data_IF_157116497399
#
_entry.id   IF_157116497399
#
_cell.length_a   1.000
_cell.length_b   1.000
_cell.length_c   1.000
_cell.angle_alpha   90.00
_cell.angle_beta   90.00
_cell.angle_gamma   90.00
#
_symmetry.space_group_name_H-M   'P 1'
#
loop_
_entity.id
_entity.type
_entity.pdbx_description
1 polymer ?
#
# COMPACT_ATOMS: atom_id res chain seq x y z
N UNK A 1 61.70 17.09 -28.68
CA UNK A 1 60.15 17.29 -29.07
C UNK A 1 59.50 16.55 -27.93
N UNK A 2 58.51 17.29 -26.93
CA UNK A 2 58.15 17.23 -26.12
C UNK A 2 57.71 15.97 -25.04
N UNK A 3 58.28 15.41 -24.04
CA UNK A 3 57.22 14.40 -23.06
C UNK A 3 55.35 15.10 -23.29
N UNK A 4 54.78 14.18 -23.04
CA UNK A 4 53.08 14.24 -22.79
C UNK A 4 53.17 12.32 -22.53
N UNK A 5 52.64 11.32 -22.29
CA UNK A 5 51.54 11.65 -21.04
C UNK A 5 51.54 10.31 -19.89
N UNK A 6 52.81 10.50 -19.57
CA UNK A 6 52.83 9.39 -18.10
C UNK A 6 51.71 10.02 -17.13
N UNK A 7 51.28 10.46 -17.22
CA UNK A 7 50.15 11.11 -15.89
C UNK A 7 48.44 11.16 -15.52
N UNK A 8 48.19 10.33 -16.38
CA UNK A 8 46.71 10.31 -16.26
C UNK A 8 46.43 8.56 -15.41
N UNK A 9 47.09 7.58 -14.68
CA UNK A 9 47.07 6.44 -14.75
C UNK A 9 46.42 5.84 -13.50
N UNK A 10 46.57 6.50 -11.69
CA UNK A 10 46.37 6.49 -10.64
C UNK A 10 45.01 6.65 -10.23
N UNK A 11 44.85 7.98 -10.91
CA UNK A 11 43.34 8.69 -10.46
C UNK A 11 42.62 8.34 -10.93
N UNK A 12 42.51 7.90 -12.56
CA UNK A 12 41.32 7.11 -13.27
C UNK A 12 41.53 5.60 -12.62
N UNK A 13 42.15 5.13 -12.04
CA UNK A 13 41.60 3.90 -12.00
C UNK A 13 41.29 3.94 -10.19
N UNK A 14 41.98 5.68 -9.26
CA UNK A 14 41.40 4.97 -8.31
C UNK A 14 39.61 5.53 -8.18
N UNK A 15 39.10 6.20 -9.63
CA UNK A 15 37.62 6.95 -9.84
C UNK A 15 36.83 5.30 -10.12
N UNK A 16 37.63 4.53 -11.33
CA UNK A 16 37.16 3.71 -11.28
C UNK A 16 37.09 2.43 -10.26
N UNK A 17 37.86 2.41 -9.52
CA UNK A 17 37.94 1.63 -8.06
C UNK A 17 36.61 2.20 -7.30
N UNK A 18 36.41 3.14 -6.86
CA UNK A 18 35.32 4.08 -6.12
C UNK A 18 34.37 3.92 -6.81
N UNK A 19 33.99 4.17 -8.34
CA UNK A 19 33.23 3.82 -8.83
C UNK A 19 32.19 2.22 -9.00
N UNK A 20 33.72 1.27 -9.30
CA UNK A 20 32.85 0.19 -9.02
C UNK A 20 32.41 -0.46 -7.75
N UNK A 21 32.96 0.10 -6.77
CA UNK A 21 32.70 -0.31 -5.08
C UNK A 21 31.56 0.12 -4.42
N UNK A 22 31.24 1.31 -5.32
CA UNK A 22 29.71 2.24 -4.77
C UNK A 22 28.71 2.01 -5.61
N UNK A 23 28.76 1.05 -6.44
CA UNK A 23 27.49 0.50 -7.51
C UNK A 23 26.85 -0.81 -6.55
N UNK A 24 27.34 -1.41 -5.50
CA UNK A 24 26.28 -2.24 -5.19
C UNK A 24 25.59 -2.37 -4.02
N UNK A 25 26.15 -0.61 -3.82
CA UNK A 25 25.43 0.33 -2.55
C UNK A 25 23.70 0.58 -3.63
N UNK A 26 23.47 0.31 -4.86
CA UNK A 26 22.79 1.05 -5.42
C UNK A 26 21.08 0.04 -5.98
N UNK A 27 21.85 -1.16 -5.59
CA UNK A 27 20.89 -2.35 -6.02
C UNK A 27 20.45 -2.82 -4.44
N UNK A 28 20.05 -1.89 -3.74
CA UNK A 28 18.86 -2.86 -2.74
C UNK A 28 17.70 -2.84 -2.94
N UNK A 29 17.23 -4.16 -3.52
CA UNK A 29 16.31 -4.51 -3.47
C UNK A 29 15.32 -4.16 -2.06
N UNK A 30 13.68 -4.33 -1.60
CA UNK A 30 13.37 -4.28 -0.73
C UNK A 30 13.36 -6.01 -0.46
N UNK A 31 13.39 -6.35 0.65
CA UNK A 31 13.20 -7.48 1.24
C UNK A 31 11.89 -7.80 1.76
N UNK A 32 11.24 -9.32 0.97
CA UNK A 32 10.29 -8.95 0.86
C UNK A 32 9.65 -9.65 2.50
N UNK A 33 8.52 -8.74 2.97
CA UNK A 33 7.90 -9.26 3.85
C UNK A 33 8.66 -8.32 5.38
N UNK A 34 9.00 -7.06 5.44
CA UNK A 34 9.58 -7.21 6.65
C UNK A 34 9.63 -6.85 7.91
N UNK A 35 8.38 -6.88 8.21
CA UNK A 35 7.38 -6.49 9.03
C UNK A 35 7.07 -8.05 9.67
N UNK A 36 7.52 -9.06 8.94
CA UNK A 36 7.18 -10.66 9.32
C UNK A 36 7.75 -11.38 9.75
N UNK A 37 8.40 -11.89 10.99
CA UNK A 37 8.95 -12.95 11.51
C UNK A 37 9.61 -13.97 10.76
N UNK A 38 10.87 -14.06 10.94
CA UNK A 38 11.42 -15.58 10.54
C UNK A 38 10.68 -16.92 10.96
N UNK A 39 10.31 -17.28 10.31
CA UNK A 39 9.58 -18.84 10.10
C UNK A 39 9.05 -19.27 9.63
N UNK A 40 7.92 -20.73 9.52
CA UNK A 40 7.54 -21.14 8.79
C UNK A 40 5.86 -21.00 7.88
N UNK A 41 5.75 -19.42 8.71
CA UNK A 41 4.70 -19.19 8.01
C UNK A 41 5.34 -18.20 6.89
N UNK A 42 5.71 -17.08 6.77
CA UNK A 42 6.72 -16.35 5.83
C UNK A 42 7.65 -17.14 4.64
N UNK A 43 7.98 -18.22 5.41
CA UNK A 43 8.66 -19.26 4.12
C UNK A 43 7.89 -19.78 3.62
N UNK A 44 6.68 -20.55 3.92
CA UNK A 44 5.74 -20.70 3.07
C UNK A 44 5.06 -19.75 1.93
N UNK A 45 4.72 -18.57 2.54
CA UNK A 45 3.84 -17.94 1.62
C UNK A 45 4.88 -17.36 0.52
N UNK A 46 6.22 -16.78 1.13
CA UNK A 46 7.15 -16.56 -0.38
C UNK A 46 7.50 -17.91 -1.20
N UNK A 47 7.64 -19.11 -0.46
CA UNK A 47 7.52 -20.50 -1.97
C UNK A 47 6.84 -20.23 -2.43
N UNK A 48 5.11 -20.26 -1.96
CA UNK A 48 4.00 -20.23 -2.68
C UNK A 48 3.55 -19.20 -3.54
N UNK A 49 4.25 -18.23 -3.50
CA UNK A 49 4.28 -17.01 -4.02
C UNK A 49 5.41 -17.27 -5.11
N UNK A 50 6.56 -17.70 -4.90
CA UNK A 50 7.35 -17.89 -6.25
C UNK A 50 6.81 -19.74 -6.90
N UNK A 51 6.11 -19.85 -6.02
CA UNK A 51 6.06 -21.36 -7.08
C UNK A 51 4.66 -20.66 -8.24
N UNK A 52 3.82 -19.79 -8.05
CA UNK A 52 3.00 -19.65 -8.83
C UNK A 52 3.41 -18.77 -9.68
N UNK A 53 4.13 -17.68 -9.15
CA UNK A 53 4.62 -17.09 -10.32
C UNK A 53 5.49 -17.62 -11.43
N UNK A 54 6.69 -18.33 -11.08
CA UNK A 54 7.46 -18.77 -12.10
C UNK A 54 6.70 -19.58 -13.22
N UNK A 55 7.17 -19.10 -14.90
CA UNK A 55 6.49 -19.81 -15.66
C UNK A 55 6.93 -21.05 -16.15
N UNK A 56 8.02 -21.53 -15.34
CA UNK A 56 8.42 -22.78 -15.55
C UNK A 56 8.23 -23.66 -14.61
N UNK A 57 7.48 -23.35 -13.23
CA UNK A 57 6.81 -24.10 -12.19
C UNK A 57 5.29 -24.77 -12.77
N UNK A 58 5.28 -26.20 -12.03
CA UNK A 58 4.07 -27.02 -12.36
C UNK A 58 3.09 -26.31 -12.06
N UNK A 59 2.94 -25.24 -10.85
CA UNK A 59 2.09 -24.61 -10.13
C UNK A 59 2.08 -23.22 -10.79
N UNK A 60 2.76 -22.94 -11.94
CA UNK A 60 2.46 -21.43 -12.69
C UNK A 60 0.96 -21.62 -12.72
N UNK A 61 0.43 -20.27 -12.19
CA UNK A 61 -1.24 -19.92 -12.19
C UNK A 61 -1.05 -18.38 -13.10
N UNK A 62 -1.73 -18.05 -14.02
CA UNK A 62 -1.94 -16.78 -14.70
C UNK A 62 -2.09 -16.03 -14.65
N UNK A 63 -1.61 -14.45 -14.46
CA UNK A 63 -1.49 -13.23 -13.74
C UNK A 63 -3.17 -13.08 -13.68
N UNK A 64 -4.23 -13.50 -14.62
CA UNK A 64 -5.76 -13.39 -14.13
C UNK A 64 -6.31 -14.24 -13.56
N UNK A 65 -5.26 -15.17 -13.45
CA UNK A 65 -6.27 -16.47 -12.47
C UNK A 65 -5.89 -15.94 -10.67
N UNK A 66 -4.75 -15.29 -10.59
CA UNK A 66 -3.73 -15.15 -9.23
C UNK A 66 -4.85 -14.28 -8.15
N UNK A 67 -5.98 -14.45 -7.52
CA UNK A 67 -6.87 -14.16 -6.37
C UNK A 67 -6.46 -14.81 -5.29
N UNK A 68 -6.49 -13.54 -4.76
CA UNK A 68 -5.94 -13.90 -2.78
C UNK A 68 -7.45 -13.38 -2.38
N UNK A 69 -8.36 -14.22 -1.08
CA UNK A 69 -9.30 -13.53 -0.25
C UNK A 69 -9.00 -13.98 0.91
N UNK A 70 -8.77 -12.40 1.96
CA UNK A 70 -8.31 -12.19 3.14
C UNK A 70 -9.80 -11.82 3.74
N UNK A 71 -9.65 -12.67 5.06
CA UNK A 71 -10.46 -12.41 5.84
C UNK A 71 -10.63 -10.45 6.60
N UNK A 72 -11.34 -10.03 6.99
CA UNK A 72 -10.90 -8.46 7.25
C UNK A 72 -10.69 -8.40 8.96
N UNK A 73 -11.67 -8.74 9.77
CA UNK A 73 -11.54 -8.95 11.43
C UNK A 73 -10.63 -9.86 11.44
N UNK A 74 -10.45 -9.74 12.69
CA UNK A 74 -9.39 -10.15 13.30
C UNK A 74 -8.09 -10.51 12.34
N UNK A 75 -7.94 -10.60 11.41
CA UNK A 75 -7.22 -10.79 10.31
C UNK A 75 -6.25 -9.86 9.49
N UNK A 76 -6.97 -8.89 8.98
CA UNK A 76 -6.19 -7.27 8.46
C UNK A 76 -6.13 -6.05 9.89
N UNK A 77 -7.31 -6.29 10.97
CA UNK A 77 -7.16 -5.47 11.55
C UNK A 77 -7.74 -5.72 13.13
N UNK A 78 -7.88 -5.34 13.98
CA UNK A 78 -7.79 -5.71 15.34
C UNK A 78 -9.20 -6.35 15.74
N UNK A 79 -9.97 -6.81 16.40
CA UNK A 79 -11.43 -6.89 16.86
C UNK A 79 -11.50 -6.94 18.04
N UNK A 80 -10.48 -6.75 19.16
CA UNK A 80 -10.15 -6.64 20.54
C UNK A 80 -10.16 -5.11 20.86
N UNK A 81 -10.81 -4.04 21.47
CA UNK A 81 -11.95 -5.20 22.84
C UNK A 81 -13.58 -5.00 22.38
N UNK A 82 -13.59 -4.72 21.08
CA UNK A 82 -15.02 -4.42 20.14
C UNK A 82 -14.64 -4.17 19.00
N UNK A 83 -15.77 -4.73 17.74
CA UNK A 83 -15.52 -4.56 16.58
C UNK A 83 -15.83 -3.35 16.24
N UNK A 84 -15.06 -2.74 15.30
CA UNK A 84 -14.92 -1.24 15.02
C UNK A 84 -16.50 -0.54 14.51
N UNK A 85 -17.00 -1.98 13.84
CA UNK A 85 -18.96 -1.40 13.52
C UNK A 85 -19.65 -1.30 15.27
N UNK A 86 -19.36 -1.98 15.61
CA UNK A 86 -19.70 -1.65 16.80
C UNK A 86 -19.81 0.20 17.69
N UNK A 87 -18.41 0.33 17.35
CA UNK A 87 -17.87 1.73 17.87
C UNK A 87 -18.46 2.81 16.75
N UNK A 88 -18.70 2.67 16.09
CA UNK A 88 -19.79 3.59 14.89
C UNK A 88 -21.24 3.47 15.04
N UNK A 89 -22.00 2.46 14.88
CA UNK A 89 -22.83 2.15 15.18
C UNK A 89 -23.38 2.89 16.75
N UNK A 90 -22.76 2.90 17.83
CA UNK A 90 -22.73 3.62 19.02
C UNK A 90 -22.77 4.76 19.08
N UNK A 91 -21.22 5.40 18.08
CA UNK A 91 -21.53 6.94 17.72
C UNK A 91 -22.60 7.48 17.07
N UNK A 92 -23.03 6.77 15.99
CA UNK A 92 -24.26 7.33 15.29
C UNK A 92 -25.14 7.03 16.18
N UNK A 93 -25.50 5.89 16.98
CA UNK A 93 -26.89 6.90 18.09
C UNK A 93 -26.93 7.42 19.43
N UNK A 94 -25.50 7.60 19.86
CA UNK A 94 -24.94 8.99 20.44
C UNK A 94 -25.71 10.16 20.39
N UNK A 95 -26.78 10.54 21.36
CA UNK A 95 -27.24 11.90 21.29
C UNK A 95 -26.56 12.73 20.81
N UNK A 96 -26.78 13.13 18.90
CA UNK A 96 -26.02 14.72 18.77
C UNK A 96 -26.30 15.58 19.63
N UNK A 97 -25.77 15.99 20.33
CA UNK A 97 -25.65 17.44 21.57
C UNK A 97 -26.70 18.43 20.25
N UNK A 98 -27.96 18.35 20.85
CA UNK A 98 -29.34 19.31 20.00
C UNK A 98 -28.77 20.28 20.72
N UNK A 99 -27.62 21.49 19.70
CA UNK A 99 -27.26 22.73 19.79
C UNK A 99 -27.94 23.09 18.23
N UNK A 100 -29.19 22.89 17.87
CA UNK A 100 -30.29 23.79 16.70
C UNK A 100 -31.47 23.40 17.32
N UNK A 101 -32.16 24.19 17.17
CA UNK A 101 -33.54 24.31 16.65
C UNK A 101 -34.46 23.53 16.33
N UNK A 102 -35.06 22.58 17.24
CA UNK A 102 -36.46 22.24 17.05
C UNK A 102 -37.02 21.82 15.59
N UNK A 103 -36.35 21.45 14.90
CA UNK A 103 -36.63 20.38 13.67
C UNK A 103 -36.23 19.00 13.46
N UNK A 104 -37.43 17.87 13.90
CA UNK A 104 -37.09 16.85 13.44
C UNK A 104 -36.26 16.55 12.02
N UNK A 105 -35.49 15.60 12.07
CA UNK A 105 -35.05 15.45 10.13
C UNK A 105 -35.82 14.38 9.99
N UNK A 106 -36.75 14.55 8.67
CA UNK A 106 -37.31 13.79 8.14
C UNK A 106 -37.16 12.32 7.78
N UNK A 107 -37.34 11.33 8.26
CA UNK A 107 -37.27 9.70 8.07
C UNK A 107 -37.09 9.49 6.96
N UNK A 108 -36.44 10.05 6.26
CA UNK A 108 -36.70 9.29 4.32
C UNK A 108 -35.71 9.33 3.43
N UNK A 109 -34.45 9.27 4.01
CA UNK A 109 -33.16 9.46 2.83
C UNK A 109 -32.62 8.76 3.36
N UNK A 110 -31.78 7.55 2.64
CA UNK A 110 -30.29 6.77 3.24
C UNK A 110 -29.73 7.85 2.76
N UNK A 111 -28.59 7.71 3.74
CA UNK A 111 -27.15 9.01 3.90
C UNK A 111 -26.47 8.50 2.31
N UNK A 112 -26.25 7.43 1.54
CA UNK A 112 -25.83 6.95 0.45
C UNK A 112 -26.02 7.89 -0.70
N UNK A 113 -27.63 8.34 -0.64
CA UNK A 113 -28.10 9.04 -1.91
C UNK A 113 -27.98 10.88 -1.88
N UNK A 114 -26.86 11.60 -0.83
CA UNK A 114 -26.21 12.41 -0.93
C UNK A 114 -25.12 13.21 -1.61
N UNK A 115 -24.82 12.32 -2.24
CA UNK A 115 -23.14 12.53 -2.76
C UNK A 115 -23.63 12.45 -4.32
N UNK A 116 -24.97 12.25 -4.67
CA UNK A 116 -24.69 12.64 -6.40
C UNK A 116 -26.03 14.03 -6.67
N UNK A 117 -25.24 14.99 -6.04
CA UNK A 117 -25.76 16.02 -6.42
C UNK A 117 -24.70 16.40 -7.83
N UNK A 118 -24.98 16.52 -8.87
CA UNK A 118 -24.15 16.65 -10.02
C UNK A 118 -24.08 18.60 -10.16
N UNK A 119 -22.56 18.94 -9.80
CA UNK A 119 -22.32 20.34 -9.75
C UNK A 119 -21.99 20.90 -11.20
N UNK A 120 -23.61 20.81 -12.17
CA UNK A 120 -23.79 21.26 -13.51
C UNK A 120 -24.80 21.90 -13.53
N UNK A 121 -25.79 22.25 -12.52
CA UNK A 121 -26.27 23.63 -12.58
C UNK A 121 -26.13 24.31 -11.32
N UNK A 122 -25.60 25.59 -11.73
CA UNK A 122 -25.35 26.76 -11.20
C UNK A 122 -25.40 28.22 -12.41
N UNK A 123 -26.44 29.21 -13.07
CA UNK A 123 -25.85 29.34 -14.02
C UNK A 123 -25.33 30.82 -13.16
N UNK A 124 -24.09 31.53 -13.94
CA UNK A 124 -23.49 32.61 -13.41
C UNK A 124 -24.22 33.53 -13.56
N UNK A 125 -23.71 34.80 -12.24
CA UNK A 125 -24.74 35.94 -12.64
C UNK A 125 -23.53 36.36 -13.62
N UNK A 126 -25.02 37.67 -14.32
CA UNK A 126 -24.45 38.27 -14.99
C UNK A 126 -23.41 39.59 -14.56
#
# INVERSE_FOLDING_TARGET
>A
MTDSKSLHHPRVFSFLLTLALSLPLLVQAAEPLPSWNDGPSKKQIIEFVQAVTDQNSKNFVKPEDRIAVFDNDGTLWSEQPMYFELLFALESNAPRRSTRNGKPPSRSRPCWKTITRPWLLRPMPN
#
